data_IF_853551439205
#
_entry.id   IF_853551439205
#
_cell.length_a   1.000
_cell.length_b   1.000
_cell.length_c   1.000
_cell.angle_alpha   90.00
_cell.angle_beta   90.00
_cell.angle_gamma   90.00
#
_symmetry.space_group_name_H-M   'P 1'
#
loop_
_entity.id
_entity.type
_entity.pdbx_description
1 polymer ?
#
# COMPACT_ATOMS: atom_id res chain seq x y z
N UNK A 1 -41.64 2.81 1.71
CA UNK A 1 -40.46 3.58 1.37
C UNK A 1 -39.65 2.98 -0.03
N UNK A 2 -39.80 3.26 -1.09
CA UNK A 2 -38.92 2.33 -1.83
C UNK A 2 -37.98 2.81 -2.37
N UNK A 3 -36.73 2.97 -2.18
CA UNK A 3 -35.40 3.33 -2.74
C UNK A 3 -35.07 2.56 -4.06
N UNK A 4 -35.05 3.67 -5.06
CA UNK A 4 -35.19 3.99 -6.58
C UNK A 4 -33.68 3.66 -6.69
N UNK A 5 -32.57 2.87 -6.85
CA UNK A 5 -31.25 3.21 -7.50
C UNK A 5 -31.21 3.03 -9.06
N UNK A 6 -31.49 4.11 -9.96
CA UNK A 6 -31.37 4.46 -11.24
C UNK A 6 -29.58 4.04 -11.67
N UNK A 7 -29.56 2.95 -12.13
CA UNK A 7 -28.04 2.49 -13.25
C UNK A 7 -28.45 2.89 -13.95
N UNK A 8 -27.93 4.36 -14.89
CA UNK A 8 -27.93 4.92 -15.95
C UNK A 8 -26.76 4.57 -16.52
N UNK A 9 -26.60 3.59 -17.27
CA UNK A 9 -25.88 3.76 -19.14
C UNK A 9 -24.35 4.44 -19.30
N UNK A 10 -23.94 3.22 -19.89
CA UNK A 10 -22.47 3.15 -20.60
C UNK A 10 -22.44 4.39 -21.41
N UNK A 11 -20.73 4.16 -21.00
CA UNK A 11 -19.91 5.59 -22.09
C UNK A 11 -19.05 4.32 -23.05
N UNK A 12 -18.73 4.42 -24.27
CA UNK A 12 -18.23 3.40 -24.95
C UNK A 12 -17.32 3.16 -25.18
N UNK A 13 -16.29 1.92 -25.16
CA UNK A 13 -15.28 1.35 -25.73
C UNK A 13 -15.23 0.08 -25.86
N UNK A 14 -16.20 -0.42 -27.31
CA UNK A 14 -16.09 -1.85 -27.61
C UNK A 14 -16.64 -2.37 -26.49
N UNK A 15 -18.50 -2.70 -25.78
CA UNK A 15 -19.19 -3.11 -25.02
C UNK A 15 -19.11 -4.21 -25.49
N UNK A 16 -18.15 -5.13 -25.28
CA UNK A 16 -18.80 -7.08 -25.47
C UNK A 16 -19.40 -7.09 -24.10
N UNK A 17 -20.98 -7.42 -23.96
CA UNK A 17 -21.62 -7.99 -22.91
C UNK A 17 -21.03 -8.83 -22.81
N UNK A 18 -20.39 -9.28 -21.10
CA UNK A 18 -19.81 -10.14 -20.93
C UNK A 18 -20.43 -10.32 -19.82
N UNK A 19 -20.77 -11.80 -19.66
CA UNK A 19 -21.26 -11.96 -17.73
C UNK A 19 -20.76 -11.11 -16.50
N UNK A 20 -21.19 -10.38 -16.21
CA UNK A 20 -20.73 -9.92 -15.20
C UNK A 20 -21.69 -10.28 -13.94
N UNK A 21 -21.01 -11.06 -12.85
CA UNK A 21 -21.61 -11.65 -11.62
C UNK A 21 -21.07 -10.62 -10.62
N UNK A 22 -22.25 -9.84 -10.72
CA UNK A 22 -22.65 -9.17 -9.05
C UNK A 22 -23.28 -9.69 -8.39
N UNK A 23 -22.80 -10.31 -7.06
CA UNK A 23 -23.34 -10.81 -6.32
C UNK A 23 -24.57 -9.21 -5.30
N UNK A 24 -25.71 -9.11 -5.52
CA UNK A 24 -26.08 -8.15 -4.24
C UNK A 24 -25.83 -7.99 -3.25
N UNK A 25 -25.53 -6.76 -2.76
CA UNK A 25 -25.57 -7.16 -1.58
C UNK A 25 -27.05 -7.03 -0.92
N UNK A 26 -27.42 -8.13 0.31
CA UNK A 26 -28.58 -8.19 0.95
C UNK A 26 -28.72 -6.87 2.42
N UNK A 27 -29.75 -6.89 2.65
CA UNK A 27 -30.26 -5.72 3.41
C UNK A 27 -29.56 -6.24 4.98
N UNK A 28 -28.73 -5.16 5.11
CA UNK A 28 -27.76 -5.17 6.41
C UNK A 28 -26.14 -5.63 5.79
N UNK A 29 -26.02 -5.92 5.08
CA UNK A 29 -24.63 -6.05 4.31
C UNK A 29 -23.70 -4.89 3.82
N UNK A 30 -22.74 -4.48 4.46
CA UNK A 30 -22.07 -3.32 4.35
C UNK A 30 -20.90 -3.52 3.49
N UNK A 31 -20.98 -4.83 2.60
CA UNK A 31 -19.99 -5.46 1.52
C UNK A 31 -20.01 -6.48 0.48
N UNK A 32 -20.02 -5.91 -0.98
CA UNK A 32 -19.99 -7.23 -1.50
C UNK A 32 -19.08 -7.27 -2.25
N UNK A 33 -19.00 -8.35 -3.08
CA UNK A 33 -18.00 -9.07 -3.91
C UNK A 33 -18.54 -9.18 -5.32
N UNK A 34 -17.49 -8.62 -6.23
CA UNK A 34 -17.42 -8.36 -7.85
C UNK A 34 -16.67 -9.62 -8.31
N UNK A 35 -16.68 -10.27 -9.11
CA UNK A 35 -15.32 -10.73 -9.82
C UNK A 35 -16.22 -10.67 -11.21
N UNK A 36 -15.01 -9.99 -11.82
CA UNK A 36 -15.21 -9.86 -13.32
C UNK A 36 -14.57 -10.46 -14.18
N UNK A 37 -14.59 -10.97 -14.90
CA UNK A 37 -13.78 -11.69 -16.09
C UNK A 37 -14.31 -11.71 -17.61
N UNK A 38 -13.23 -10.84 -18.58
CA UNK A 38 -13.60 -10.52 -19.84
C UNK A 38 -13.05 -11.10 -20.58
N UNK A 39 -13.48 -11.77 -21.50
CA UNK A 39 -13.72 -12.81 -22.30
C UNK A 39 -13.15 -12.36 -23.68
N UNK A 40 -12.76 -13.11 -24.53
CA UNK A 40 -12.39 -12.24 -26.34
C UNK A 40 -13.24 -11.12 -26.26
N UNK A 41 -12.37 -10.01 -26.73
CA UNK A 41 -13.06 -8.85 -27.55
C UNK A 41 -13.21 -9.16 -28.96
N UNK A 42 -13.90 -9.16 -29.46
CA UNK A 42 -14.83 -9.54 -31.28
C UNK A 42 -14.79 -7.71 -31.53
N UNK A 43 -13.99 -7.34 -32.50
CA UNK A 43 -14.81 -6.27 -33.44
C UNK A 43 -13.25 -5.69 -33.99
N UNK A 44 -13.66 -4.82 -35.11
CA UNK A 44 -12.40 -3.96 -35.89
C UNK A 44 -11.18 -4.67 -35.86
N UNK A 45 -10.68 -5.89 -36.24
CA UNK A 45 -9.79 -6.44 -36.41
C UNK A 45 -9.01 -7.10 -35.40
N UNK A 46 -9.78 -7.00 -34.00
CA UNK A 46 -9.80 -7.62 -32.52
C UNK A 46 -10.40 -8.36 -32.04
N UNK A 47 -9.77 -9.67 -32.51
CA UNK A 47 -9.97 -10.96 -31.62
C UNK A 47 -8.90 -11.20 -30.85
N UNK A 48 -8.86 -11.28 -29.35
CA UNK A 48 -7.83 -11.55 -28.41
C UNK A 48 -8.66 -11.11 -27.28
N UNK A 49 -8.46 -11.85 -26.26
CA UNK A 49 -8.69 -10.72 -24.91
C UNK A 49 -7.80 -9.54 -24.53
N UNK A 50 -8.36 -9.00 -24.10
CA UNK A 50 -8.08 -7.50 -23.53
C UNK A 50 -6.74 -8.06 -22.58
N UNK A 51 -6.04 -6.87 -22.83
CA UNK A 51 -4.98 -6.77 -21.83
C UNK A 51 -5.21 -5.91 -20.70
N UNK A 52 -6.11 -4.89 -20.44
CA UNK A 52 -7.02 -4.92 -18.87
C UNK A 52 -8.09 -4.57 -19.32
N UNK A 53 -8.62 -4.52 -17.99
CA UNK A 53 -10.15 -4.71 -17.83
C UNK A 53 -10.23 -3.19 -16.94
N UNK A 54 -11.36 -2.96 -16.75
CA UNK A 54 -11.28 -0.99 -15.97
C UNK A 54 -13.26 -1.30 -15.51
N UNK A 55 -13.12 -1.35 -14.17
CA UNK A 55 -14.10 -0.31 -13.23
C UNK A 55 -14.27 0.65 -13.18
N UNK A 56 -15.17 1.46 -13.61
CA UNK A 56 -15.60 2.55 -13.15
C UNK A 56 -17.11 3.07 -12.46
N UNK A 57 -16.85 4.39 -11.28
CA UNK A 57 -18.04 4.16 -10.49
C UNK A 57 -18.31 6.00 -10.84
N UNK A 58 -19.36 6.22 -10.28
CA UNK A 58 -19.44 7.77 -10.64
C UNK A 58 -19.01 7.86 -9.28
N UNK A 59 -18.49 9.45 -9.06
CA UNK A 59 -17.73 10.46 -7.98
C UNK A 59 -18.37 11.67 -7.77
N UNK A 60 -19.01 12.00 -6.30
CA UNK A 60 -19.38 13.25 -6.51
C UNK A 60 -18.90 14.54 -6.35
N UNK A 61 -19.05 15.67 -6.57
CA UNK A 61 -18.23 16.90 -6.50
C UNK A 61 -17.91 16.71 -5.16
N UNK A 62 -16.22 17.36 -5.40
CA UNK A 62 -15.76 17.27 -3.95
C UNK A 62 -15.40 16.09 -3.19
N UNK A 63 -15.79 14.77 -3.51
CA UNK A 63 -15.45 13.72 -3.08
C UNK A 63 -14.12 13.60 -2.76
N UNK A 64 -13.71 13.49 -1.82
CA UNK A 64 -11.90 12.87 -1.34
C UNK A 64 -11.82 11.61 -1.09
N UNK A 65 -10.79 11.32 -1.78
CA UNK A 65 -10.46 10.09 -1.70
C UNK A 65 -8.90 9.66 -0.79
N UNK A 66 -9.12 8.24 0.35
CA UNK A 66 -8.08 7.85 1.00
C UNK A 66 -7.96 6.75 1.00
N UNK A 67 -6.56 6.60 1.19
CA UNK A 67 -5.83 4.87 1.88
C UNK A 67 -4.48 4.61 0.17
N UNK A 68 -4.78 3.94 -0.53
CA UNK A 68 -4.03 3.08 -0.97
C UNK A 68 -2.50 2.71 -0.76
N UNK A 69 -3.04 2.38 0.71
CA UNK A 69 -1.85 1.58 1.53
C UNK A 69 -0.80 2.91 2.17
N UNK A 70 0.72 2.77 2.23
CA UNK A 70 1.40 3.82 2.51
C UNK A 70 1.91 4.85 1.37
N UNK A 71 1.23 6.21 1.71
CA UNK A 71 1.30 7.24 1.01
C UNK A 71 2.25 8.43 1.34
N UNK A 72 2.94 8.80 0.77
CA UNK A 72 3.93 10.19 1.13
C UNK A 72 3.47 11.52 0.49
N UNK A 73 2.38 11.62 -0.16
CA UNK A 73 1.58 12.79 -0.64
C UNK A 73 0.41 13.33 0.23
N UNK A 74 -0.39 14.02 -0.22
CA UNK A 74 -1.67 14.72 0.43
C UNK A 74 -2.35 13.54 0.53
N UNK A 75 -2.90 13.87 1.61
CA UNK A 75 -3.78 12.23 2.38
C UNK A 75 -5.05 12.28 1.14
N UNK A 76 -5.47 13.40 0.68
CA UNK A 76 -6.48 13.23 0.19
C UNK A 76 -6.29 13.17 -1.71
N UNK A 77 -6.21 12.05 -2.15
CA UNK A 77 -6.02 11.95 -3.74
C UNK A 77 -6.85 11.93 -4.19
N UNK A 78 -7.60 12.52 -4.25
CA UNK A 78 -9.05 13.08 -5.32
C UNK A 78 -7.51 14.07 -6.65
N UNK A 79 -8.37 13.67 -7.69
CA UNK A 79 -7.51 14.31 -8.96
C UNK A 79 -6.57 13.76 -9.44
N UNK A 80 -5.91 12.55 -8.78
CA UNK A 80 -4.42 12.17 -9.10
C UNK A 80 -4.61 10.44 -9.62
N UNK A 81 -3.97 10.07 -10.27
CA UNK A 81 -3.65 8.67 -10.93
C UNK A 81 -2.76 8.16 -9.78
N UNK A 82 -3.32 6.95 -9.12
CA UNK A 82 -2.72 6.13 -8.11
C UNK A 82 -2.27 5.17 -8.70
N UNK A 83 -0.77 4.42 -9.15
CA UNK A 83 -0.85 3.53 -9.21
C UNK A 83 -0.24 2.29 -8.24
N UNK A 84 -0.94 1.16 -8.71
CA UNK A 84 -0.60 0.34 -7.08
C UNK A 84 0.93 -0.61 -8.05
N UNK A 85 2.08 -0.09 -7.51
CA UNK A 85 3.30 -0.94 -7.62
C UNK A 85 4.36 -0.55 -6.94
N UNK A 86 4.60 -1.78 -6.67
CA UNK A 86 5.79 -1.59 -5.05
C UNK A 86 6.99 -0.74 -6.00
N UNK A 87 7.28 0.45 -5.27
CA UNK A 87 8.64 0.94 -5.52
C UNK A 87 9.34 1.04 -4.42
N UNK A 88 10.72 2.01 -4.76
CA UNK A 88 11.74 2.35 -3.95
C UNK A 88 11.11 3.45 -4.01
N UNK A 89 10.79 4.29 -2.01
CA UNK A 89 10.03 5.30 -2.27
C UNK A 89 10.58 6.64 -2.45
N UNK A 90 12.45 6.55 -2.93
CA UNK A 90 12.99 7.57 -3.13
C UNK A 90 13.55 8.71 -2.58
N UNK A 91 14.94 9.37 -2.71
CA UNK A 91 15.57 10.50 -1.84
C UNK A 91 14.92 11.88 -2.27
N UNK A 92 13.88 12.10 -1.99
CA UNK A 92 13.24 13.45 -2.07
C UNK A 92 11.49 13.36 -2.69
N UNK A 93 11.37 12.34 -3.27
CA UNK A 93 10.16 11.98 -3.32
C UNK A 93 9.27 12.65 -4.37
N UNK A 94 10.02 13.01 -5.69
CA UNK A 94 9.23 13.86 -6.01
C UNK A 94 9.70 15.70 -6.22
N UNK A 95 9.96 15.77 -4.82
CA UNK A 95 10.08 17.25 -4.56
C UNK A 95 11.31 17.57 -4.99
N UNK A 96 10.79 18.95 -5.61
CA UNK A 96 11.60 20.14 -6.59
C UNK A 96 12.36 21.00 -5.70
N UNK A 97 13.27 21.23 -6.14
CA UNK A 97 14.69 20.62 -6.94
C UNK A 97 15.46 19.96 -6.04
N UNK A 98 15.31 19.49 -4.94
CA UNK A 98 16.09 18.21 -4.33
C UNK A 98 15.89 17.18 -5.06
N UNK A 99 15.31 16.42 -5.53
CA UNK A 99 14.98 15.25 -6.48
C UNK A 99 15.72 15.11 -7.36
N UNK A 100 15.66 16.47 -8.28
CA UNK A 100 16.62 16.53 -9.32
C UNK A 100 17.62 16.90 -9.37
N UNK A 101 18.36 17.29 -8.24
CA UNK A 101 19.71 16.92 -7.40
C UNK A 101 20.14 15.28 -7.15
N UNK A 102 18.78 14.78 -6.66
CA UNK A 102 18.97 13.05 -6.42
C UNK A 102 19.14 12.25 -7.51
N UNK A 103 18.43 12.57 -8.56
CA UNK A 103 18.11 12.04 -10.05
C UNK A 103 19.62 12.07 -10.81
N UNK A 104 20.47 13.57 -10.60
CA UNK A 104 21.53 13.87 -11.50
C UNK A 104 22.85 13.17 -10.89
N UNK A 105 22.70 12.10 -9.32
CA UNK A 105 23.70 11.98 -8.98
C UNK A 105 23.49 10.08 -9.20
N UNK A 106 21.77 10.15 -9.03
CA UNK A 106 21.76 8.55 -8.94
C UNK A 106 20.27 8.14 -9.71
N UNK A 107 20.00 8.38 -10.20
CA UNK A 107 18.40 8.31 -10.46
C UNK A 107 17.52 7.17 -9.30
N UNK A 108 17.24 7.98 -8.43
CA UNK A 108 16.89 7.86 -6.95
C UNK A 108 15.96 8.58 -6.63
N UNK A 109 15.15 9.64 -7.60
CA UNK A 109 14.50 10.74 -6.61
C UNK A 109 12.99 10.14 -6.36
N UNK A 110 12.64 9.24 -6.80
CA UNK A 110 11.48 8.94 -6.68
C UNK A 110 10.57 9.77 -7.48
N UNK A 111 8.69 9.77 -7.07
CA UNK A 111 8.28 9.89 -7.52
C UNK A 111 6.83 10.57 -6.13
N UNK A 112 6.15 11.80 -6.75
CA UNK A 112 4.93 11.45 -5.33
C UNK A 112 4.35 10.08 -4.63
N UNK A 113 3.88 9.22 -5.57
CA UNK A 113 3.25 8.08 -5.72
C UNK A 113 4.16 6.59 -5.42
N UNK A 114 5.77 6.66 -5.07
CA UNK A 114 6.64 5.95 -5.17
C UNK A 114 6.55 5.36 -3.31
N UNK A 115 6.20 4.17 -3.61
CA UNK A 115 5.88 3.98 -1.72
C UNK A 115 6.25 2.47 -2.11
N UNK A 116 6.97 1.58 -1.37
CA UNK A 116 7.02 0.27 -0.57
C UNK A 116 5.46 -0.69 -0.38
N UNK A 117 4.51 0.12 0.20
CA UNK A 117 3.24 -0.67 0.54
C UNK A 117 2.04 -0.08 -0.16
N UNK A 118 1.93 0.14 -1.54
CA UNK A 118 0.93 0.62 -1.97
C UNK A 118 -0.37 -0.66 -1.58
N UNK A 119 -1.46 -0.18 -1.95
CA UNK A 119 -2.42 -1.20 -1.32
C UNK A 119 -3.75 -0.97 -2.47
N UNK A 120 -4.30 -2.18 -3.05
CA UNK A 120 -5.58 -1.39 -4.13
C UNK A 120 -6.91 -1.26 -3.23
N UNK A 121 -6.76 -0.18 -1.94
CA UNK A 121 -8.21 0.08 -1.71
C UNK A 121 -8.47 1.51 -1.05
N UNK A 122 -9.03 1.73 -1.25
CA UNK A 122 -9.15 2.94 -0.20
C UNK A 122 -10.74 3.68 -0.15
N UNK A 123 -10.99 4.65 0.79
CA UNK A 123 -12.13 4.89 1.68
C UNK A 123 -12.15 6.24 0.79
N UNK A 124 -13.62 6.88 0.94
CA UNK A 124 -14.27 7.98 0.16
C UNK A 124 -14.44 8.46 1.71
N UNK A 125 -15.01 9.96 0.99
CA UNK A 125 -15.30 10.98 2.28
C UNK A 125 -17.19 10.87 1.93
N UNK A 126 -17.37 10.05 1.19
CA UNK A 126 -19.02 9.86 0.71
C UNK A 126 -19.32 8.56 1.39
N UNK A 127 -18.58 7.87 2.77
CA UNK A 127 -18.56 7.09 3.11
C UNK A 127 -18.82 5.20 2.54
N UNK A 128 -18.41 5.12 1.17
CA UNK A 128 -17.70 3.90 0.21
C UNK A 128 -16.72 3.70 -0.27
N UNK A 129 -16.23 2.69 0.27
CA UNK A 129 -14.67 2.40 0.01
C UNK A 129 -15.15 1.28 -1.39
N UNK A 130 -13.70 0.58 -1.99
CA UNK A 130 -13.39 -0.58 -2.94
C UNK A 130 -11.98 -0.89 -2.25
N UNK A 131 -12.03 -2.25 -2.89
CA UNK A 131 -10.66 -3.09 -2.95
C UNK A 131 -10.53 -3.83 -4.07
N UNK A 132 -9.29 -3.84 -4.39
CA UNK A 132 -8.84 -5.06 -5.65
C UNK A 132 -8.18 -6.33 -4.67
N UNK A 133 -8.87 -7.62 -5.28
CA UNK A 133 -8.14 -8.09 -4.39
C UNK A 133 -6.83 -8.83 -5.43
N UNK A 134 -5.79 -9.75 -5.06
CA UNK A 134 -4.35 -10.05 -5.88
C UNK A 134 -3.62 -9.03 -6.18
N UNK A 135 -2.34 -9.66 -7.02
CA UNK A 135 -1.43 -8.69 -6.93
C UNK A 135 -1.52 -8.12 -8.60
N UNK A 136 -2.15 -7.63 -9.02
CA UNK A 136 -1.73 -7.70 -10.75
C UNK A 136 -1.84 -5.71 -10.59
N UNK A 137 -0.90 -5.57 -10.95
CA UNK A 137 -1.08 -4.25 -11.68
C UNK A 137 -2.21 -3.24 -12.15
N UNK A 138 -2.38 -2.11 -11.43
CA UNK A 138 -3.25 -1.19 -11.71
C UNK A 138 -2.81 -0.33 -11.00
N UNK A 139 -4.23 0.63 -11.78
CA UNK A 139 -3.99 2.16 -11.40
C UNK A 139 -5.79 2.50 -10.78
N UNK A 140 -5.91 3.77 -10.11
CA UNK A 140 -6.84 4.09 -9.81
C UNK A 140 -6.97 5.68 -10.02
N UNK A 141 -7.55 5.87 -11.62
CA UNK A 141 -7.63 7.25 -12.03
C UNK A 141 -8.83 7.84 -11.24
N UNK A 142 -8.80 8.47 -10.45
CA UNK A 142 -8.99 9.78 -9.99
C UNK A 142 -9.31 11.31 -10.32
N UNK A 143 -8.41 11.42 -11.76
CA UNK A 143 -8.17 12.83 -12.16
C UNK A 143 -9.45 13.70 -13.12
N UNK A 144 -10.50 12.40 -13.39
CA UNK A 144 -11.56 13.26 -13.75
C UNK A 144 -12.91 13.16 -12.73
N UNK A 145 -13.34 14.28 -13.06
CA UNK A 145 -14.58 14.82 -12.67
C UNK A 145 -15.75 14.02 -12.96
N UNK A 146 -16.49 13.60 -11.64
CA UNK A 146 -17.44 12.71 -12.14
C UNK A 146 -17.18 11.15 -12.25
N UNK A 147 -15.80 10.90 -12.15
CA UNK A 147 -15.66 9.47 -12.08
C UNK A 147 -14.52 9.06 -11.18
N UNK A 148 -14.65 7.92 -11.20
CA UNK A 148 -13.68 7.47 -10.14
C UNK A 148 -13.13 5.66 -11.31
N UNK A 149 -12.40 5.97 -11.99
CA UNK A 149 -11.85 4.75 -12.86
C UNK A 149 -10.74 3.67 -12.19
N UNK A 150 -10.92 2.31 -12.10
CA UNK A 150 -10.03 1.59 -11.50
C UNK A 150 -9.33 0.12 -12.57
N UNK A 151 -8.69 0.66 -12.92
CA UNK A 151 -8.06 -0.60 -14.38
C UNK A 151 -6.81 -1.07 -13.84
N UNK A 152 -6.87 -2.57 -14.42
CA UNK A 152 -5.92 -3.62 -13.98
C UNK A 152 -5.43 -4.30 -15.52
N UNK A 153 -4.24 -4.54 -14.95
CA UNK A 153 -3.94 -5.33 -16.17
C UNK A 153 -3.79 -7.06 -16.37
N UNK A 154 -4.87 -7.29 -17.30
CA UNK A 154 -5.69 -8.75 -17.01
C UNK A 154 -7.05 -9.05 -17.15
N UNK A 155 -7.39 -10.31 -17.96
CA UNK A 155 -8.66 -10.63 -18.41
C UNK A 155 -9.66 -10.51 -17.34
N UNK A 156 -9.34 -10.20 -15.86
CA UNK A 156 -10.03 -10.75 -14.24
C UNK A 156 -9.67 -9.98 -13.89
N UNK A 157 -10.41 -9.24 -13.29
CA UNK A 157 -11.06 -8.53 -11.75
C UNK A 157 -11.62 -8.47 -10.58
N UNK A 158 -11.17 -9.27 -9.74
CA UNK A 158 -11.83 -9.55 -8.76
C UNK A 158 -11.66 -8.29 -7.51
N UNK A 159 -12.75 -7.64 -7.11
CA UNK A 159 -12.90 -6.58 -5.96
C UNK A 159 -14.02 -6.62 -4.99
N UNK A 160 -14.19 -5.54 -4.23
CA UNK A 160 -14.76 -5.72 -2.84
C UNK A 160 -15.38 -3.94 -2.61
N UNK A 161 -17.11 -4.02 -2.85
CA UNK A 161 -17.29 -2.87 -2.41
C UNK A 161 -17.47 -2.61 -1.41
N UNK A 162 -17.73 -1.38 -0.70
CA UNK A 162 -18.10 -1.40 0.73
C UNK A 162 -18.73 -0.08 1.03
N UNK A 163 -19.76 0.33 1.93
CA UNK A 163 -20.77 1.24 2.39
C UNK A 163 -20.77 1.00 3.99
N UNK A 164 -20.89 2.08 4.61
CA UNK A 164 -20.97 2.45 5.66
C UNK A 164 -21.29 3.62 6.59
N UNK A 165 -21.41 3.78 7.86
CA UNK A 165 -21.86 5.31 8.57
C UNK A 165 -20.40 6.17 8.84
N UNK A 166 -19.53 5.46 8.23
CA UNK A 166 -18.43 6.41 8.20
C UNK A 166 -16.86 5.65 8.13
N UNK A 167 -15.87 5.77 7.95
CA UNK A 167 -14.77 5.56 7.25
C UNK A 167 -14.03 3.96 9.17
N UNK A 168 -14.18 4.18 9.86
CA UNK A 168 -14.21 3.16 10.77
C UNK A 168 -14.74 2.09 10.09
N UNK A 169 -16.42 2.01 10.22
CA UNK A 169 -17.29 0.71 9.69
C UNK A 169 -16.51 0.02 8.41
N UNK A 170 -15.96 0.84 7.66
CA UNK A 170 -15.61 0.49 6.06
C UNK A 170 -14.67 -0.19 6.73
N UNK A 171 -13.53 0.19 7.24
CA UNK A 171 -12.17 -0.28 7.71
C UNK A 171 -12.14 -1.78 8.57
N UNK A 172 -13.10 -1.83 9.39
CA UNK A 172 -13.68 -2.83 10.37
C UNK A 172 -14.20 -4.23 9.02
N UNK A 173 -14.93 -3.72 8.06
CA UNK A 173 -15.25 -5.10 7.18
C UNK A 173 -14.32 -5.50 6.20
N UNK A 174 -13.16 -4.50 5.92
CA UNK A 174 -12.31 -4.91 5.25
C UNK A 174 -11.20 -5.53 5.58
N UNK A 175 -10.79 -5.14 7.32
CA UNK A 175 -10.10 -5.87 7.90
C UNK A 175 -10.31 -7.45 7.85
N UNK A 176 -12.13 -7.06 8.34
CA UNK A 176 -12.72 -8.49 8.97
C UNK A 176 -11.79 -9.68 7.61
N UNK A 177 -12.14 -9.25 6.88
CA UNK A 177 -11.48 -9.69 5.10
C UNK A 177 -10.05 -10.17 5.35
N UNK A 178 -9.55 -9.15 5.52
CA UNK A 178 -8.16 -9.42 5.39
C UNK A 178 -7.13 -9.92 6.13
N UNK A 179 -7.77 -9.64 7.68
CA UNK A 179 -7.04 -9.73 8.73
C UNK A 179 -6.65 -8.76 9.48
N UNK A 180 -6.68 -9.08 10.65
CA UNK A 180 -6.09 -7.80 11.52
C UNK A 180 -4.46 -8.36 12.30
N UNK A 181 -3.57 -7.26 12.60
CA UNK A 181 -2.84 -7.46 13.41
C UNK A 181 -2.83 -8.11 14.89
N UNK A 182 -2.03 -8.77 15.51
CA UNK A 182 -2.27 -9.01 16.93
C UNK A 182 -1.74 -7.89 17.79
N UNK A 183 -2.37 -8.29 18.65
CA UNK A 183 -1.95 -6.96 19.81
C UNK A 183 -0.33 -6.60 20.12
N UNK A 184 0.39 -5.53 20.19
CA UNK A 184 1.71 -5.45 20.33
C UNK A 184 1.99 -5.83 22.09
N UNK A 185 3.48 -6.87 21.85
CA UNK A 185 3.93 -7.38 22.69
C UNK A 185 4.20 -6.47 23.62
N UNK A 186 3.34 -6.81 25.33
CA UNK A 186 3.87 -5.80 26.20
C UNK A 186 5.21 -5.22 26.37
N UNK A 187 6.54 -5.55 26.12
CA UNK A 187 7.72 -5.25 26.25
C UNK A 187 7.82 -4.34 25.72
N UNK A 188 7.13 -4.20 24.17
CA UNK A 188 7.31 -2.66 23.20
C UNK A 188 6.88 -1.49 24.00
N UNK A 189 6.06 -1.37 25.21
CA UNK A 189 5.69 -0.32 25.98
C UNK A 189 6.46 0.16 27.38
N UNK A 190 7.40 -0.78 27.37
CA UNK A 190 8.55 -0.76 28.71
C UNK A 190 9.96 0.49 28.17
N UNK A 191 9.86 0.98 27.26
CA UNK A 191 10.84 1.65 26.93
C UNK A 191 11.06 1.69 25.81
N UNK A 192 12.29 2.75 25.73
CA UNK A 192 12.63 2.88 24.03
C UNK A 192 13.24 1.72 23.11
N UNK A 193 12.93 1.09 22.00
CA UNK A 193 14.16 0.45 21.07
C UNK A 193 14.93 1.21 20.66
N UNK A 194 16.33 0.81 21.13
CA UNK A 194 17.55 1.71 20.40
C UNK A 194 17.99 0.73 19.39
N UNK A 195 18.03 1.83 18.44
CA UNK A 195 18.73 0.93 17.02
C UNK A 195 20.11 1.67 17.10
N UNK A 196 20.71 0.60 17.33
CA UNK A 196 22.63 0.91 17.26
C UNK A 196 23.29 -0.02 16.81
N UNK A 197 24.51 -0.23 16.36
CA UNK A 197 25.83 -0.40 15.49
C UNK A 197 27.18 -0.11 15.90
N UNK A 198 27.64 -1.15 15.94
CA UNK A 198 29.20 -1.02 16.14
C UNK A 198 30.03 -2.02 17.21
N UNK A 199 29.20 -3.49 17.02
CA UNK A 199 29.33 -4.73 18.22
C UNK A 199 29.67 -4.49 19.38
N UNK A 200 29.63 -5.40 20.32
CA UNK A 200 29.25 -5.71 21.46
C UNK A 200 29.36 -4.36 22.49
N UNK A 201 30.88 -3.82 22.86
CA UNK A 201 31.34 -3.11 23.54
C UNK A 201 30.78 -2.12 23.42
N UNK A 202 30.56 -1.46 22.13
CA UNK A 202 29.89 0.02 21.61
C UNK A 202 28.70 0.02 22.10
N UNK A 203 27.90 -1.09 21.69
CA UNK A 203 26.40 -1.20 21.91
C UNK A 203 26.03 -0.95 23.81
N UNK A 204 27.10 -1.77 24.43
CA UNK A 204 27.14 -2.06 26.11
C UNK A 204 27.04 -1.05 26.26
N UNK A 205 28.25 0.07 26.53
CA UNK A 205 27.93 1.03 26.63
C UNK A 205 27.06 2.17 26.70
N UNK A 206 26.72 1.92 25.28
CA UNK A 206 25.63 3.13 24.75
C UNK A 206 24.58 2.83 25.33
N UNK A 207 24.11 1.75 26.15
CA UNK A 207 22.78 1.38 26.35
C UNK A 207 23.11 1.83 28.08
N UNK A 208 24.11 1.65 28.94
CA UNK A 208 24.21 1.62 30.16
C UNK A 208 24.75 2.84 30.15
N UNK A 209 25.30 4.14 29.61
CA UNK A 209 24.99 5.62 29.46
C UNK A 209 23.46 6.29 29.22
N UNK A 210 22.59 5.46 28.30
CA UNK A 210 21.10 6.02 28.10
C UNK A 210 20.61 5.64 29.45
N UNK A 211 21.08 4.27 29.83
CA UNK A 211 19.99 3.52 31.21
C UNK A 211 20.67 5.06 32.32
N UNK A 212 21.60 4.88 32.70
CA UNK A 212 22.34 5.92 33.61
C UNK A 212 21.89 7.39 33.61
N UNK A 213 21.28 8.07 32.25
CA UNK A 213 20.97 9.32 32.18
C UNK A 213 18.98 8.77 32.07
N UNK A 214 18.36 8.11 32.53
CA UNK A 214 17.45 8.04 32.65
C UNK A 214 16.36 7.49 32.05
N UNK A 215 16.93 6.76 30.50
CA UNK A 215 16.15 6.68 29.68
C UNK A 215 15.65 5.15 30.10
N UNK A 216 14.39 5.28 29.71
CA UNK A 216 13.67 3.67 29.71
C UNK A 216 13.96 3.23 28.28
N UNK A 217 14.32 1.74 28.55
CA UNK A 217 15.11 0.86 27.32
C UNK A 217 14.08 -0.11 27.63
N UNK A 218 13.47 -0.95 26.53
CA UNK A 218 13.16 -1.82 26.45
C UNK A 218 13.86 -3.02 25.81
N UNK A 219 14.23 -2.61 24.42
CA UNK A 219 15.21 -3.36 23.38
C UNK A 219 15.95 -2.73 22.90
N UNK A 220 17.40 -3.37 22.45
CA UNK A 220 18.21 -2.85 20.94
C UNK A 220 17.71 -3.73 19.86
N UNK A 221 17.81 -2.69 18.96
CA UNK A 221 17.44 -3.43 17.28
C UNK A 221 19.34 -3.28 16.77
N UNK A 222 19.92 -4.17 16.43
CA UNK A 222 21.13 -4.45 15.61
C UNK A 222 20.63 -4.53 14.53
N UNK A 223 20.88 -3.56 13.76
CA UNK A 223 21.30 -3.48 12.08
C UNK A 223 22.56 -4.48 11.18
N UNK A 224 23.41 -4.24 12.60
CA UNK A 224 24.79 -4.83 11.79
C UNK A 224 25.24 -6.05 12.18
N UNK A 225 23.96 -6.43 13.21
CA UNK A 225 24.30 -8.26 14.22
C UNK A 225 25.03 -9.37 13.18
N UNK A 226 24.60 -9.03 11.42
CA UNK A 226 25.26 -10.14 10.91
C UNK A 226 26.36 -9.86 10.16
N UNK A 227 26.94 -8.79 10.94
CA UNK A 227 28.38 -8.49 10.25
C UNK A 227 28.26 -7.10 8.80
N UNK A 228 29.25 -6.92 9.09
CA UNK A 228 29.04 -5.78 7.54
C UNK A 228 30.44 -6.11 6.90
N UNK A 229 29.83 -5.26 5.02
CA UNK A 229 30.89 -5.86 4.43
C UNK A 229 31.46 -4.13 3.88
N UNK A 230 33.01 -3.80 3.99
CA UNK A 230 33.49 -2.90 3.46
C UNK A 230 33.08 -3.03 1.96
N UNK A 231 33.00 -1.58 1.35
CA UNK A 231 32.70 -1.67 -0.22
C UNK A 231 33.23 -0.46 -0.19
N UNK A 232 33.78 0.21 -1.66
CA UNK A 232 34.54 1.61 -1.89
C UNK A 232 33.30 2.60 -1.70
N UNK A 233 31.39 2.41 -1.68
CA UNK A 233 30.58 3.26 -1.49
C UNK A 233 30.29 2.82 0.19
N UNK A 234 31.68 2.44 1.03
CA UNK A 234 31.30 2.38 2.49
C UNK A 234 31.04 1.22 3.06
N UNK A 235 30.51 1.43 4.40
CA UNK A 235 29.97 -0.01 4.98
C UNK A 235 28.70 -0.87 4.62
N UNK A 236 28.51 -1.52 4.07
CA UNK A 236 27.22 -2.10 3.81
C UNK A 236 27.20 -3.45 4.88
N UNK A 237 25.65 -3.64 5.31
CA UNK A 237 25.56 -5.16 5.74
C UNK A 237 25.96 -6.00 5.41
N UNK A 238 26.48 -7.13 6.04
CA UNK A 238 26.44 -8.24 5.19
C UNK A 238 25.48 -8.79 5.25
N UNK A 239 24.87 -9.65 3.97
CA UNK A 239 23.41 -10.67 4.13
C UNK A 239 23.54 -11.92 4.20
N UNK A 240 23.95 -12.62 5.53
CA UNK A 240 23.83 -13.50 5.36
C UNK A 240 23.50 -14.61 6.14
N UNK A 241 22.33 -13.76 7.14
CA UNK A 241 21.18 -13.78 8.00
C UNK A 241 22.09 -14.96 8.97
N UNK A 242 23.17 -14.85 9.81
CA UNK A 242 23.63 -15.33 10.67
C UNK A 242 24.67 -14.51 12.01
N UNK A 243 24.59 -14.37 13.05
CA UNK A 243 25.42 -14.01 14.06
C UNK A 243 26.80 -13.98 13.75
N UNK A 244 27.06 -12.94 13.53
CA UNK A 244 28.47 -12.36 13.15
C UNK A 244 28.98 -12.98 14.91
N UNK A 245 29.68 -13.57 15.38
CA UNK A 245 30.15 -13.77 16.73
C UNK A 245 31.53 -13.03 16.98
N UNK A 246 32.05 -12.91 16.00
CA UNK A 246 33.33 -11.85 16.02
C UNK A 246 32.78 -10.68 16.57
N UNK A 247 32.12 -10.08 15.96
CA UNK A 247 31.45 -8.59 16.08
C UNK A 247 30.61 -8.74 17.38
N UNK A 248 29.89 -9.50 17.64
CA UNK A 248 28.79 -9.66 18.74
C UNK A 248 29.13 -10.86 19.72
N UNK A 249 30.29 -11.10 20.09
CA UNK A 249 30.21 -12.26 21.15
C UNK A 249 29.27 -12.13 22.31
N UNK A 250 28.98 -13.18 22.49
CA UNK A 250 28.16 -13.95 23.50
C UNK A 250 26.69 -13.37 23.47
N UNK A 251 26.30 -13.05 22.15
CA UNK A 251 25.07 -13.06 21.67
C UNK A 251 24.02 -14.03 21.02
N UNK A 252 24.83 -15.27 20.89
CA UNK A 252 23.78 -16.57 20.59
C UNK A 252 22.82 -17.25 21.42
N UNK A 253 22.10 -17.88 20.97
CA UNK A 253 21.02 -18.85 21.69
C UNK A 253 21.59 -19.20 22.64
N UNK A 254 21.78 -19.37 23.96
CA UNK A 254 21.99 -20.27 25.08
C UNK A 254 21.47 -21.54 24.77
#
# INVERSE_FOLDING_TARGET
MKVRYRLLAVVLLAVVLLPVVVLPLTSGENRAAVDLTVGTVTGAGVDRPPDAVALASQRGRGERFHGFGEQFAPFDLAGRRVPIVVREQGIGRGRQSLTTMVDLVSGQGGAWDTTYAPMPFYVTSADRGFALSGSRYSIFDLSQDGLAVVQTWGTRQQAELYTGRGPAEILAAHTAATGRMGALPAWTRDGAVLGLQGGTAKVRRTVERMAAAGTKISAVWLQDWSGRRTTSFGDRLWWTWQLDRERYPGWGPS
#
